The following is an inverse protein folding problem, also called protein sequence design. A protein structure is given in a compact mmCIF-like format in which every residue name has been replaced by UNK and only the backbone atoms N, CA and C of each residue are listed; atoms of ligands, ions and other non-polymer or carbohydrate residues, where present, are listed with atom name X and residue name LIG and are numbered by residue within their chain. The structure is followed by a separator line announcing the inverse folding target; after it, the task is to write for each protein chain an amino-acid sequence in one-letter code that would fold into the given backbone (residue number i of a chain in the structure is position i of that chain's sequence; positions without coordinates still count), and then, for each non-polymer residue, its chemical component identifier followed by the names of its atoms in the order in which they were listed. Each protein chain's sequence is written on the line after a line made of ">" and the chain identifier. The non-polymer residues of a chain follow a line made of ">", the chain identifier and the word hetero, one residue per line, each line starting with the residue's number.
data_IF_111684981067
#
_entry.id   IF_111684981067
#
_cell.length_a   1.000
_cell.length_b   1.000
_cell.length_c   1.000
_cell.angle_alpha   90.00
_cell.angle_beta   90.00
_cell.angle_gamma   90.00
#
_symmetry.space_group_name_H-M   'P 1'
#
loop_
_entity.id
_entity.type
_entity.pdbx_description
1 polymer ?
#
# COMPACT_ATOMS: atom_id res chain seq x y z
N UNK A 1 25.54 9.10 42.91
CA UNK A 1 24.60 8.96 43.78
C UNK A 1 23.76 7.83 43.39
N UNK A 2 23.13 7.24 44.16
CA UNK A 2 22.48 5.85 44.24
C UNK A 2 20.63 6.26 43.46
N UNK A 3 20.14 6.45 43.16
CA UNK A 3 18.65 5.80 42.69
C UNK A 3 17.99 4.62 41.93
N UNK A 4 18.01 3.61 42.34
CA UNK A 4 16.84 2.86 43.11
C UNK A 4 15.95 2.37 41.88
N UNK A 5 15.84 0.86 42.29
CA UNK A 5 14.60 0.26 41.46
C UNK A 5 13.36 0.69 41.39
N UNK A 6 12.62 0.12 40.27
CA UNK A 6 10.50 0.09 40.36
C UNK A 6 10.53 -0.97 39.35
N UNK A 7 10.49 -1.99 39.37
CA UNK A 7 9.80 -3.03 38.84
C UNK A 7 8.53 -3.62 39.38
N UNK A 8 7.36 -3.05 38.84
CA UNK A 8 5.91 -3.15 39.40
C UNK A 8 5.65 -4.13 37.97
N UNK A 9 5.56 -5.62 38.42
CA UNK A 9 4.53 -6.65 37.55
C UNK A 9 3.15 -6.70 38.31
N UNK A 10 2.44 -6.36 37.92
CA UNK A 10 0.86 -6.15 38.23
C UNK A 10 0.14 -7.53 37.49
N UNK A 11 0.12 -9.07 37.15
CA UNK A 11 -0.51 -9.75 36.32
C UNK A 11 -2.06 -9.77 37.67
N UNK A 12 -3.20 -9.29 37.23
CA UNK A 12 -4.52 -9.56 37.30
C UNK A 12 -5.01 -10.60 36.54
N UNK A 13 -4.86 -11.84 36.89
CA UNK A 13 -5.62 -13.01 36.07
C UNK A 13 -7.19 -13.49 36.66
N UNK A 14 -8.47 -12.81 36.00
CA UNK A 14 -9.38 -13.17 36.64
C UNK A 14 -10.00 -14.45 35.71
N UNK A 15 -9.69 -15.41 35.83
CA UNK A 15 -10.59 -16.80 35.57
C UNK A 15 -12.04 -16.94 35.97
N UNK A 16 -12.87 -16.90 34.63
CA UNK A 16 -13.84 -17.53 35.27
C UNK A 16 -14.58 -18.82 34.54
N UNK A 17 -14.92 -19.77 35.30
CA UNK A 17 -15.35 -20.80 34.68
C UNK A 17 -16.92 -20.74 33.45
N UNK A 18 -16.64 -20.36 32.26
CA UNK A 18 -17.10 -21.05 31.26
C UNK A 18 -17.64 -22.51 31.59
N UNK A 19 -18.35 -23.05 32.22
CA UNK A 19 -19.56 -24.28 31.55
C UNK A 19 -20.65 -24.34 30.13
N UNK A 20 -19.81 -24.43 29.62
CA UNK A 20 -20.29 -24.56 28.22
C UNK A 20 -20.48 -25.93 28.00
N UNK A 21 -21.84 -26.60 28.11
CA UNK A 21 -23.05 -27.68 27.46
C UNK A 21 -22.58 -28.05 26.26
N UNK A 22 -21.72 -29.22 26.33
CA UNK A 22 -21.23 -29.86 25.00
C UNK A 22 -22.71 -30.80 24.64
N UNK A 23 -23.06 -30.08 23.65
CA UNK A 23 -24.14 -30.76 22.34
C UNK A 23 -23.08 -31.57 21.96
N UNK A 24 -23.46 -32.81 22.11
CA UNK A 24 -22.51 -33.80 21.32
C UNK A 24 -23.44 -34.11 19.54
N UNK A 25 -23.66 -33.23 18.87
CA UNK A 25 -23.64 -33.60 17.43
C UNK A 25 -22.18 -33.76 16.86
N UNK A 26 -22.68 -35.11 17.10
CA UNK A 26 -21.73 -35.86 15.77
C UNK A 26 -21.54 -34.69 14.62
N UNK A 27 -20.11 -34.07 14.31
CA UNK A 27 -19.84 -33.70 13.15
C UNK A 27 -19.90 -34.26 12.09
N UNK A 28 -20.67 -33.59 10.70
CA UNK A 28 -21.21 -34.30 9.70
C UNK A 28 -19.53 -34.36 9.28
N UNK A 29 -19.16 -35.88 8.95
CA UNK A 29 -18.15 -36.63 8.52
C UNK A 29 -17.49 -35.18 7.28
N UNK A 30 -16.81 -34.25 7.29
CA UNK A 30 -16.43 -33.53 6.60
C UNK A 30 -15.45 -34.47 4.99
N UNK A 31 -16.41 -34.53 4.37
CA UNK A 31 -15.95 -35.31 3.12
C UNK A 31 -14.43 -34.40 2.79
N UNK A 32 -13.33 -34.57 2.52
CA UNK A 32 -12.08 -33.82 2.21
C UNK A 32 -12.16 -33.39 1.21
N UNK A 33 -12.54 -31.88 1.11
CA UNK A 33 -12.56 -31.21 0.06
C UNK A 33 -11.71 -31.43 -0.42
N UNK A 34 -11.72 -32.05 -2.28
CA UNK A 34 -11.06 -32.25 -2.83
C UNK A 34 -9.53 -30.97 -3.11
N UNK A 35 -8.81 -31.04 -2.38
CA UNK A 35 -7.94 -29.56 -2.45
C UNK A 35 -7.27 -28.83 -3.82
N UNK A 36 -8.29 -28.14 -4.22
CA UNK A 36 -7.57 -27.75 -5.69
C UNK A 36 -6.61 -27.15 -5.38
N UNK A 37 -5.70 -27.46 -6.74
CA UNK A 37 -4.64 -27.17 -6.36
C UNK A 37 -3.86 -25.61 -6.32
N UNK A 38 -3.34 -25.26 -5.08
CA UNK A 38 -2.96 -23.82 -5.25
C UNK A 38 -2.05 -23.29 -6.38
N UNK A 39 -2.56 -22.35 -6.86
CA UNK A 39 -1.13 -21.69 -8.13
C UNK A 39 -1.04 -20.61 -7.78
N UNK A 40 0.72 -21.13 -7.00
CA UNK A 40 1.37 -19.98 -6.38
C UNK A 40 2.17 -18.70 -8.04
N UNK A 41 2.03 -17.70 -7.87
CA UNK A 41 2.58 -16.31 -8.43
C UNK A 41 3.41 -15.42 -8.12
N UNK A 42 4.40 -15.09 -8.57
CA UNK A 42 5.22 -14.07 -8.14
C UNK A 42 4.93 -12.68 -8.56
N UNK A 43 4.61 -11.76 -7.18
CA UNK A 43 4.93 -10.37 -7.73
C UNK A 43 5.91 -9.61 -7.68
N UNK A 44 6.54 -9.33 -8.44
CA UNK A 44 8.11 -8.43 -8.38
C UNK A 44 7.71 -6.81 -9.12
N UNK A 45 6.94 -6.52 -9.16
CA UNK A 45 6.93 -5.38 -9.72
C UNK A 45 4.81 -4.82 -10.00
N UNK A 46 5.10 -3.46 -10.37
CA UNK A 46 3.45 -2.98 -10.16
C UNK A 46 2.33 -4.11 -10.84
N UNK A 47 1.25 -4.43 -10.92
CA UNK A 47 0.83 -5.57 -11.66
C UNK A 47 -0.85 -5.40 -11.32
N UNK A 48 -1.17 -5.95 -12.21
CA UNK A 48 -2.80 -6.58 -11.76
C UNK A 48 -2.79 -8.06 -11.76
N UNK A 49 -3.33 -8.40 -10.52
CA UNK A 49 -3.24 -9.87 -10.49
C UNK A 49 -3.89 -11.27 -10.75
N UNK A 50 -5.60 -10.61 -11.54
CA UNK A 50 -6.25 -11.13 -12.75
C UNK A 50 -5.15 -11.39 -13.93
N UNK A 51 -4.47 -10.19 -14.31
CA UNK A 51 -3.78 -10.26 -15.48
C UNK A 51 -2.21 -11.20 -15.69
N UNK A 52 -2.01 -11.39 -14.57
CA UNK A 52 -0.90 -12.19 -14.16
C UNK A 52 -1.40 -13.85 -13.63
N UNK A 53 -2.46 -13.77 -13.72
CA UNK A 53 -2.73 -15.28 -13.63
C UNK A 53 -3.63 -15.82 -15.35
N UNK A 54 -3.88 -14.72 -15.79
CA UNK A 54 -4.16 -14.94 -17.04
C UNK A 54 -3.46 -15.30 -18.51
N UNK A 55 -1.94 -14.28 -17.96
CA UNK A 55 -0.83 -15.06 -18.11
C UNK A 55 -0.10 -16.04 -17.72
N UNK A 56 -0.72 -16.46 -16.66
CA UNK A 56 -0.10 -17.95 -16.64
C UNK A 56 -0.75 -19.16 -16.87
N UNK A 57 -2.03 -18.54 -17.67
CA UNK A 57 -2.78 -19.87 -18.18
C UNK A 57 -4.40 -20.02 -17.77
N UNK A 58 -4.92 -18.97 -17.04
CA UNK A 58 -6.02 -18.96 -16.40
C UNK A 58 -7.51 -18.01 -17.17
N UNK A 59 -8.06 -18.92 -17.16
CA UNK A 59 -8.83 -18.74 -18.90
C UNK A 59 -10.84 -18.29 -18.19
N UNK A 60 -10.29 -17.63 -16.55
CA UNK A 60 -11.78 -17.27 -15.97
C UNK A 60 -13.10 -18.10 -15.55
N UNK A 61 -13.14 -19.44 -16.08
CA UNK A 61 -13.92 -19.97 -16.05
C UNK A 61 -13.86 -21.46 -14.86
N UNK A 62 -12.07 -21.72 -14.53
CA UNK A 62 -12.24 -22.01 -13.35
C UNK A 62 -12.17 -21.62 -11.91
N UNK A 63 -13.08 -22.58 -10.73
CA UNK A 63 -12.74 -22.11 -8.95
C UNK A 63 -11.18 -22.45 -9.15
N UNK A 64 -10.48 -21.18 -9.21
CA UNK A 64 -9.10 -21.88 -8.94
C UNK A 64 -8.58 -20.76 -7.35
N UNK A 65 -7.71 -21.37 -6.85
CA UNK A 65 -7.11 -20.93 -5.24
C UNK A 65 -5.96 -20.11 -6.37
N UNK A 66 -5.54 -19.41 -6.54
CA UNK A 66 -4.18 -18.43 -6.61
C UNK A 66 -3.52 -18.05 -5.31
N UNK A 67 -2.17 -18.30 -4.76
CA UNK A 67 -1.28 -17.29 -3.91
C UNK A 67 -0.27 -16.42 -4.53
N UNK A 68 -0.68 -15.29 -4.83
CA UNK A 68 0.54 -14.46 -5.31
C UNK A 68 1.15 -13.75 -4.25
N UNK A 69 2.88 -13.93 -4.53
CA UNK A 69 3.71 -13.65 -3.42
C UNK A 69 4.94 -12.40 -4.25
N UNK A 70 4.47 -11.58 -2.74
CA UNK A 70 5.41 -10.63 -3.08
C UNK A 70 6.69 -10.91 -2.11
N UNK A 71 8.10 -11.17 -3.06
CA UNK A 71 9.08 -11.62 -1.96
C UNK A 71 9.90 -11.08 -1.50
N UNK A 72 10.81 -11.60 -0.38
CA UNK A 72 10.92 -10.45 0.77
C UNK A 72 12.45 -9.69 0.50
N UNK A 73 12.77 -9.50 -0.79
CA UNK A 73 13.90 -8.97 -1.34
C UNK A 73 13.30 -7.72 -2.25
N UNK A 74 11.74 -7.72 -2.41
CA UNK A 74 11.48 -6.81 -3.66
C UNK A 74 10.32 -5.82 -3.21
N UNK A 75 10.53 -4.50 -3.72
CA UNK A 75 9.97 -3.33 -3.60
C UNK A 75 8.38 -3.64 -4.52
N UNK A 76 7.43 -3.54 -4.67
CA UNK A 76 6.86 -3.55 -5.74
C UNK A 76 6.38 -1.96 -5.34
N UNK A 77 6.26 -1.18 -6.07
CA UNK A 77 5.46 0.61 -6.41
C UNK A 77 5.19 0.80 -7.10
N UNK A 78 4.02 1.46 -6.72
CA UNK A 78 2.92 2.18 -7.51
C UNK A 78 3.80 2.90 -8.66
N UNK A 79 2.96 3.46 -9.93
CA UNK A 79 3.80 4.26 -10.56
C UNK A 79 3.69 6.08 -10.31
N UNK A 80 5.11 6.84 -10.33
CA UNK A 80 4.89 8.01 -10.37
C UNK A 80 3.72 8.99 -9.95
N UNK A 81 3.20 9.98 -9.50
CA UNK A 81 2.22 10.47 -9.46
C UNK A 81 0.70 10.01 -8.85
N UNK A 82 0.67 9.13 -8.20
CA UNK A 82 -0.29 8.47 -7.11
C UNK A 82 -0.27 7.52 -8.09
N UNK A 83 -0.08 6.49 -9.11
CA UNK A 83 -0.02 5.37 -9.18
C UNK A 83 -0.52 4.10 -8.12
N UNK A 84 -1.59 2.85 -8.12
CA UNK A 84 -1.80 2.09 -7.90
C UNK A 84 -0.44 1.00 -8.02
N UNK A 85 -0.06 0.48 -6.64
CA UNK A 85 1.10 -0.42 -6.98
C UNK A 85 0.30 -2.30 -7.15
N UNK A 86 -0.46 -2.23 -6.81
CA UNK A 86 -1.39 -3.99 -7.01
C UNK A 86 -2.85 -3.69 -6.91
N UNK A 87 -3.38 -3.83 -8.68
CA UNK A 87 -4.53 -4.30 -8.21
C UNK A 87 -4.97 -5.62 -8.59
N UNK A 88 -6.29 -5.90 -7.83
CA UNK A 88 -6.92 -7.04 -7.78
C UNK A 88 -6.83 -7.95 -9.40
N UNK A 89 -7.77 -6.79 -9.79
CA UNK A 89 -8.40 -6.55 -11.10
C UNK A 89 -9.84 -7.99 -11.07
N UNK A 90 -10.79 -7.56 -12.05
CA UNK A 90 -12.27 -8.42 -11.42
C UNK A 90 -12.00 -10.17 -12.07
N UNK A 91 -13.00 -10.26 -11.00
CA UNK A 91 -12.60 -12.13 -10.91
C UNK A 91 -13.78 -12.72 -10.81
N UNK A 92 -14.56 -13.90 -10.95
CA UNK A 92 -15.77 -14.72 -11.00
C UNK A 92 -15.89 -14.54 -8.95
N UNK A 93 -17.13 -14.48 -8.92
CA UNK A 93 -17.28 -14.70 -7.65
C UNK A 93 -16.75 -15.69 -7.15
N UNK A 94 -16.79 -16.35 -7.25
CA UNK A 94 -16.36 -17.85 -6.30
C UNK A 94 -14.46 -18.09 -7.01
N UNK A 95 -14.42 -17.57 -7.07
CA UNK A 95 -12.14 -17.75 -6.80
C UNK A 95 -11.74 -16.85 -5.59
N UNK A 96 -10.97 -17.61 -5.75
CA UNK A 96 -10.30 -17.22 -3.93
C UNK A 96 -8.79 -16.76 -4.08
N UNK A 97 -8.29 -15.63 -3.59
CA UNK A 97 -7.06 -14.94 -4.23
C UNK A 97 -6.60 -14.76 -2.49
N UNK A 98 -5.07 -15.39 -3.18
CA UNK A 98 -4.53 -14.48 -1.36
C UNK A 98 -3.27 -13.90 -1.81
N UNK A 99 -3.12 -12.74 -1.43
CA UNK A 99 -1.38 -12.20 -1.56
C UNK A 99 -0.72 -12.00 -0.54
N UNK A 100 0.06 -13.16 -0.28
CA UNK A 100 1.33 -13.45 0.61
C UNK A 100 2.59 -12.33 0.38
N UNK A 101 2.82 -11.36 1.31
CA UNK A 101 3.23 -9.93 1.25
C UNK A 101 4.83 -10.75 2.01
N UNK A 102 5.89 -10.98 1.75
CA UNK A 102 6.98 -10.68 2.34
C UNK A 102 8.23 -9.73 2.17
N UNK A 103 7.90 -9.10 1.24
CA UNK A 103 8.98 -8.11 0.68
C UNK A 103 7.80 -6.68 0.89
N UNK A 104 8.05 -5.76 0.39
CA UNK A 104 7.21 -4.13 0.56
C UNK A 104 6.69 -4.00 -0.69
N UNK A 105 5.48 -3.39 -0.36
CA UNK A 105 4.12 -2.76 -1.60
C UNK A 105 4.09 -1.29 -1.22
N UNK A 106 4.26 -0.76 -1.93
CA UNK A 106 3.84 0.82 -2.23
C UNK A 106 3.15 1.14 -2.93
N UNK A 107 2.51 2.53 -2.23
CA UNK A 107 1.55 3.32 -3.53
C UNK A 107 2.70 4.39 -4.27
N UNK A 108 2.22 4.35 -5.40
CA UNK A 108 3.08 5.71 -5.58
C UNK A 108 3.10 7.12 -5.26
N UNK A 109 4.08 7.10 -5.05
CA UNK A 109 4.14 9.31 -4.69
C UNK A 109 3.44 10.32 -5.61
N UNK A 110 2.91 10.94 -4.98
CA UNK A 110 2.27 12.63 -5.23
C UNK A 110 3.29 13.69 -5.78
N UNK A 111 3.45 13.67 -7.18
CA UNK A 111 4.38 15.00 -7.34
C UNK A 111 3.85 16.02 -6.58
N UNK A 112 5.23 16.49 -6.25
CA UNK A 112 4.64 18.16 -6.01
C UNK A 112 4.54 19.27 -7.22
N UNK A 113 3.50 20.11 -6.51
CA UNK A 113 3.51 21.58 -7.51
C UNK A 113 4.55 22.11 -7.78
N UNK A 114 3.75 22.84 -9.08
CA UNK A 114 5.46 23.60 -9.35
C UNK A 114 5.22 25.34 -8.52
N UNK A 115 6.04 25.58 -8.30
CA UNK A 115 6.22 27.09 -7.99
C UNK A 115 5.66 27.78 -9.16
N UNK A 116 5.04 29.17 -8.88
CA UNK A 116 4.51 30.55 -10.22
C UNK A 116 4.29 31.28 -9.76
N UNK A 117 4.21 32.78 -9.97
CA UNK A 117 3.84 33.92 -10.26
C UNK A 117 2.39 33.75 -9.96
N UNK A 118 1.74 34.46 -8.43
CA UNK A 118 0.59 34.69 -8.58
C UNK A 118 -0.09 35.19 -9.58
N UNK A 119 -1.22 33.98 -10.07
CA UNK A 119 -2.16 33.90 -8.27
C UNK A 119 -2.58 32.63 -8.70
N UNK A 120 -1.67 31.09 -8.58
CA UNK A 120 -2.49 30.14 -8.62
C UNK A 120 -1.24 29.06 -8.15
N UNK A 121 -0.91 28.90 -6.83
CA UNK A 121 -0.26 27.90 -5.87
C UNK A 121 -1.31 26.53 -6.20
N UNK A 122 -0.18 25.50 -6.46
CA UNK A 122 -0.95 24.64 -6.72
C UNK A 122 -1.05 23.57 -5.97
N UNK A 123 -2.02 22.58 -5.43
CA UNK A 123 -2.24 21.26 -4.78
C UNK A 123 -1.04 20.74 -5.33
N UNK A 124 -0.19 20.31 -4.43
CA UNK A 124 0.47 18.41 -4.66
C UNK A 124 -0.21 17.38 -5.39
N UNK A 125 0.05 16.53 -6.04
CA UNK A 125 -0.11 15.32 -6.40
C UNK A 125 -0.53 14.32 -4.97
N UNK A 126 -2.39 13.55 -4.65
CA UNK A 126 -2.35 12.87 -4.27
C UNK A 126 -1.07 11.68 -4.79
N UNK A 127 -0.87 10.97 -3.12
CA UNK A 127 -0.22 9.44 -3.20
C UNK A 127 -0.98 8.63 -3.53
N UNK A 128 -0.79 7.23 -4.33
CA UNK A 128 -1.46 6.02 -4.43
C UNK A 128 -1.91 5.02 -3.42
N UNK A 129 -2.47 4.40 -4.01
CA UNK A 129 -3.00 3.55 -3.24
C UNK A 129 -2.23 1.90 -3.44
N UNK A 130 -2.07 1.46 -2.05
CA UNK A 130 -0.68 -0.03 -1.97
C UNK A 130 -1.26 -0.94 -3.62
N UNK A 131 -2.81 -1.21 -2.40
CA UNK A 131 -3.17 -2.55 -3.15
C UNK A 131 -4.91 -1.85 -3.59
N UNK A 132 -5.59 -2.10 -4.76
CA UNK A 132 -6.80 -1.60 -5.08
C UNK A 132 -7.46 -3.10 -5.60
N UNK A 133 -8.82 -3.11 -4.03
CA UNK A 133 -9.28 -4.28 -4.28
C UNK A 133 -10.84 -4.48 -4.59
N UNK A 134 -10.70 -5.13 -5.74
CA UNK A 134 -12.06 -5.36 -7.08
C UNK A 134 -12.86 -6.79 -6.29
N UNK A 135 -12.13 -7.82 -5.74
CA UNK A 135 -12.57 -8.76 -5.82
C UNK A 135 -12.39 -9.39 -4.46
N UNK A 136 -12.67 -10.08 -3.26
CA UNK A 136 -12.23 -10.90 -1.95
C UNK A 136 -11.14 -11.36 -2.00
N UNK A 137 -10.19 -10.59 -1.42
CA UNK A 137 -8.70 -10.85 -1.33
C UNK A 137 -8.15 -11.29 0.13
N UNK A 138 -7.74 -12.33 0.47
CA UNK A 138 -6.94 -13.00 1.67
C UNK A 138 -5.43 -12.25 1.62
N UNK A 139 -5.26 -11.53 2.60
CA UNK A 139 -4.02 -10.39 2.67
C UNK A 139 -3.28 -11.08 3.90
N UNK A 140 -1.78 -11.92 3.86
CA UNK A 140 -1.06 -12.36 4.59
C UNK A 140 0.31 -11.97 4.84
N UNK A 141 0.56 -10.83 5.46
CA UNK A 141 2.08 -10.15 5.83
C UNK A 141 2.78 -10.98 6.66
N UNK A 142 3.88 -11.23 5.75
CA UNK A 142 4.93 -12.23 6.48
C UNK A 142 6.11 -11.45 7.16
N UNK A 143 6.59 -11.54 8.32
CA UNK A 143 8.08 -11.07 9.31
C UNK A 143 8.38 -10.57 8.17
N UNK A 144 8.79 -9.08 8.26
CA UNK A 144 9.94 -8.22 7.39
C UNK A 144 8.54 -7.60 6.11
N UNK A 145 7.49 -8.00 5.87
CA UNK A 145 6.90 -7.81 5.00
C UNK A 145 5.92 -5.97 5.54
N UNK A 146 5.51 -5.34 4.47
CA UNK A 146 4.60 -4.18 4.52
C UNK A 146 3.96 -3.96 3.68
N UNK A 147 2.83 -3.27 4.03
CA UNK A 147 2.04 -2.40 2.51
C UNK A 147 1.91 -1.13 3.36
N UNK A 148 1.95 0.32 2.63
CA UNK A 148 1.88 1.65 2.66
C UNK A 148 1.44 2.05 1.35
N UNK A 149 0.43 2.89 1.70
CA UNK A 149 0.42 3.73 0.67
C UNK A 149 1.79 4.90 0.63
N UNK A 150 0.92 5.56 -0.51
CA UNK A 150 1.96 6.52 -1.60
C UNK A 150 1.66 7.84 -0.82
N UNK A 151 3.03 8.66 -0.43
CA UNK A 151 2.99 9.96 0.22
C UNK A 151 1.94 11.19 -0.41
N UNK A 152 1.57 12.24 -0.64
CA UNK A 152 1.55 12.98 -1.58
C UNK A 152 2.66 14.11 -1.34
N UNK A 153 2.40 14.79 -2.54
CA UNK A 153 3.55 15.86 -3.09
C UNK A 153 2.84 16.71 -1.96
N UNK A 154 3.85 17.96 -1.78
CA UNK A 154 4.05 18.88 -1.32
C UNK A 154 3.47 19.90 -2.13
N UNK A 155 2.65 20.97 -1.57
CA UNK A 155 1.96 22.35 -2.32
C UNK A 155 3.37 23.01 -2.77
N UNK A 156 3.06 24.10 -3.98
CA UNK A 156 4.08 25.09 -4.64
C UNK A 156 3.58 26.25 -3.39
N UNK A 157 5.17 26.95 -3.25
CA UNK A 157 4.69 28.49 -2.94
C UNK A 157 4.89 29.36 -3.56
N UNK A 158 4.06 30.32 -2.86
CA UNK A 158 3.92 31.63 -3.27
C UNK A 158 5.19 32.96 -3.09
N UNK A 159 4.96 33.43 -4.24
CA UNK A 159 6.34 34.35 -3.64
C UNK A 159 7.51 33.73 -4.84
N UNK A 160 9.34 33.74 -4.20
CA UNK A 160 10.36 33.23 -4.84
C UNK A 160 10.07 31.93 -5.55
N UNK A 161 9.08 31.39 -5.84
CA UNK A 161 8.79 30.07 -7.03
C UNK A 161 9.87 28.73 -6.69
N UNK A 162 9.24 28.43 -4.98
CA UNK A 162 9.85 27.13 -4.83
C UNK A 162 8.28 26.05 -5.06
N UNK A 163 9.00 25.13 -5.92
CA UNK A 163 8.12 24.08 -6.13
C UNK A 163 8.12 23.31 -4.66
N UNK A 164 6.72 22.27 -4.78
CA UNK A 164 6.61 21.48 -3.76
C UNK A 164 7.21 19.88 -3.67
N UNK A 165 7.69 19.51 -2.59
CA UNK A 165 8.73 18.32 -2.35
C UNK A 165 7.83 16.95 -3.32
N UNK A 166 8.24 16.10 -3.70
CA UNK A 166 7.58 15.10 -4.35
C UNK A 166 7.37 13.92 -2.91
N UNK A 167 5.99 13.71 -3.16
CA UNK A 167 5.91 12.11 -1.98
C UNK A 167 6.49 11.06 -2.43
N UNK A 168 6.96 10.14 -1.12
CA UNK A 168 7.62 9.05 -1.14
C UNK A 168 7.02 8.31 -1.97
N UNK A 169 6.79 7.27 -2.33
CA UNK A 169 8.31 6.84 -2.60
C UNK A 169 9.34 7.50 -3.82
N UNK A 170 8.16 8.21 -4.63
CA UNK A 170 8.86 7.93 -6.05
C UNK A 170 8.16 9.55 -7.00
N UNK A 171 7.54 10.48 -6.29
CA UNK A 171 7.22 11.42 -6.48
C UNK A 171 7.79 12.33 -6.70
N UNK A 172 8.00 12.69 -7.90
CA UNK A 172 8.76 14.18 -8.24
C UNK A 172 8.56 15.53 -7.98
N UNK A 173 9.19 16.10 -7.18
CA UNK A 173 9.18 17.37 -6.65
C UNK A 173 9.03 18.34 -8.42
N UNK A 174 7.48 19.07 -7.64
CA UNK A 174 7.92 20.38 -8.28
C UNK A 174 8.85 21.22 -8.86
N UNK A 175 8.77 21.48 -9.96
CA UNK A 175 9.66 22.59 -10.46
C UNK A 175 9.41 24.18 -10.00
N UNK A 176 10.70 24.81 -9.93
CA UNK A 176 10.71 26.16 -9.20
C UNK A 176 10.41 27.63 -10.23
N UNK A 177 9.29 27.99 -9.82
CA UNK A 177 8.80 29.34 -10.24
C UNK A 177 10.00 30.18 -10.88
N UNK A 178 9.63 31.39 -11.53
CA UNK A 178 11.16 32.37 -11.86
C UNK A 178 10.93 33.41 -10.93
N UNK A 179 11.98 33.73 -10.40
CA UNK A 179 11.86 34.96 -9.56
C UNK A 179 11.16 36.12 -10.41
N UNK A 180 10.24 36.63 -9.66
CA UNK A 180 9.82 37.91 -10.28
C UNK A 180 11.20 39.20 -10.25
N UNK A 181 11.59 39.23 -11.44
CA UNK A 181 12.57 40.11 -11.48
C UNK A 181 11.93 41.49 -11.59
N UNK A 182 11.66 42.08 -10.64
CA UNK A 182 11.52 43.46 -10.20
C UNK A 182 11.50 44.39 -11.73
N UNK A 183 10.85 45.21 -12.14
CA UNK A 183 10.99 45.95 -12.94
C UNK A 183 12.63 46.89 -13.40
N UNK A 184 12.90 46.54 -12.20
CA UNK A 184 13.89 47.83 -12.08
C UNK A 184 15.28 46.46 -12.04
N UNK A 185 15.12 45.12 -12.42
CA UNK A 185 16.18 44.29 -12.60
C UNK A 185 17.17 43.50 -11.04
N UNK A 186 16.38 44.31 -9.95
CA UNK A 186 16.30 43.58 -8.49
C UNK A 186 15.76 42.53 -8.57
N UNK A 187 16.61 41.43 -7.81
CA UNK A 187 16.07 40.29 -7.17
C UNK A 187 15.72 40.59 -5.92
N UNK A 188 14.83 40.81 -5.65
CA UNK A 188 14.35 40.88 -4.00
C UNK A 188 14.43 39.72 -3.38
N UNK A 189 15.07 39.25 -3.35
CA UNK A 189 14.88 38.07 -1.98
C UNK A 189 14.65 38.13 -0.53
N UNK A 190 13.25 38.25 -0.51
CA UNK A 190 12.99 38.00 1.00
C UNK A 190 12.55 39.35 2.00
N UNK A 191 11.49 39.27 2.81
CA UNK A 191 11.34 40.67 3.68
C UNK A 191 11.69 39.74 4.92
#
# INVERSE_FOLDING_TARGET
>A
MKKLFGTALLALALALPLSVMAQDHPAPDSAAADDAPVIVLQVTEAANLRALADKAGYDGHSAASYAFVVPQDKNVMGKQGGGTAIDTGEWPENAFIALVVKGHVYGGGGNGADGGDTPMVRDGGRGGDAIYVRAPLAIVIQPKGSIKAGGGGGAGADGIGSGGGGGFPNGKGGDGGSALQGDGGIIVAGN
#
